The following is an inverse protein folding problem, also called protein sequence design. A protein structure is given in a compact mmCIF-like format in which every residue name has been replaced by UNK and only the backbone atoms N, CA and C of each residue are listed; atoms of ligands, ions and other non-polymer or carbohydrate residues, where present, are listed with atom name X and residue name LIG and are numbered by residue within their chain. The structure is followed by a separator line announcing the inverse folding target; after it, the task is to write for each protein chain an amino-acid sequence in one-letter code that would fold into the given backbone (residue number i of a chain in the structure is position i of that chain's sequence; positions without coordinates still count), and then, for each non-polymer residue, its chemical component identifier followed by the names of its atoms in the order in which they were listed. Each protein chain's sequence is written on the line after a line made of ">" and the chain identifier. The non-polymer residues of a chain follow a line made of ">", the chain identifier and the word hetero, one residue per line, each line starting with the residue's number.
data_IF_891020676637
#
_entry.id   IF_891020676637
#
_cell.length_a   1.000
_cell.length_b   1.000
_cell.length_c   1.000
_cell.angle_alpha   90.00
_cell.angle_beta   90.00
_cell.angle_gamma   90.00
#
_symmetry.space_group_name_H-M   'P 1'
#
loop_
_entity.id
_entity.type
_entity.pdbx_description
1 polymer ?
#
# COMPACT_ATOMS: atom_id res chain seq x y z
N UNK A 1 -5.20 -18.60 -20.48
CA UNK A 1 -4.10 -18.03 -20.48
C UNK A 1 -3.22 -17.77 -19.80
N UNK A 2 -2.02 -18.69 -19.55
CA UNK A 2 -1.71 -19.29 -18.46
C UNK A 2 -0.37 -17.77 -17.67
N UNK A 3 0.12 -17.70 -17.07
CA UNK A 3 1.09 -16.70 -15.79
C UNK A 3 2.00 -16.23 -16.83
N UNK A 4 2.15 -17.00 -17.68
CA UNK A 4 3.31 -16.56 -19.29
C UNK A 4 3.22 -15.22 -19.35
N UNK A 5 2.00 -15.07 -19.47
CA UNK A 5 2.13 -13.12 -19.54
C UNK A 5 2.82 -12.31 -19.10
N UNK A 6 3.10 -12.47 -17.85
CA UNK A 6 4.20 -11.29 -17.11
C UNK A 6 5.63 -11.94 -17.22
N UNK A 7 5.86 -12.99 -18.08
CA UNK A 7 7.23 -13.04 -18.50
C UNK A 7 7.73 -13.10 -17.15
N UNK A 8 7.10 -13.87 -16.28
CA UNK A 8 8.09 -13.49 -14.46
C UNK A 8 7.85 -12.35 -13.83
N UNK A 9 7.31 -11.47 -14.39
CA UNK A 9 6.89 -10.50 -13.83
C UNK A 9 5.60 -10.69 -12.66
N UNK A 10 5.91 -10.26 -11.67
CA UNK A 10 5.05 -9.91 -9.96
C UNK A 10 4.10 -9.09 -10.85
N UNK A 11 2.91 -8.78 -10.47
CA UNK A 11 2.20 -7.71 -10.26
C UNK A 11 1.14 -7.64 -8.91
N UNK A 12 1.40 -6.60 -7.90
CA UNK A 12 0.02 -7.11 -6.84
C UNK A 12 -0.78 -5.87 -7.18
N UNK A 13 -1.79 -6.14 -6.43
CA UNK A 13 -3.06 -4.83 -6.45
C UNK A 13 -3.88 -5.10 -5.05
N UNK A 14 -4.27 -3.86 -4.69
CA UNK A 14 -5.05 -3.60 -3.49
C UNK A 14 -6.74 -3.68 -3.84
N UNK A 15 -7.09 -4.45 -3.68
CA UNK A 15 -8.81 -4.73 -3.38
C UNK A 15 -9.61 -3.51 -2.32
N UNK A 16 -10.58 -2.95 -3.12
CA UNK A 16 -11.98 -2.46 -1.36
C UNK A 16 -12.52 -3.11 -1.55
N UNK A 17 -13.01 -3.99 -0.89
CA UNK A 17 -14.08 -4.97 -1.00
C UNK A 17 -15.56 -4.31 -0.70
N UNK A 18 -15.95 -4.75 -1.44
CA UNK A 18 -17.49 -4.35 -1.50
C UNK A 18 -17.65 -3.38 -3.22
N UNK A 19 -16.39 -3.20 -4.31
CA UNK A 19 -16.85 -2.82 -5.21
C UNK A 19 -16.90 -3.68 -6.26
N UNK A 20 -18.32 -3.68 -6.46
CA UNK A 20 -18.41 -4.73 -8.28
C UNK A 20 -18.21 -3.89 -9.24
N UNK A 21 -17.02 -3.65 -9.48
CA UNK A 21 -15.80 -3.31 -10.78
C UNK A 21 -14.35 -4.09 -9.96
N UNK A 22 -14.19 -4.67 -8.76
CA UNK A 22 -12.92 -4.94 -7.94
C UNK A 22 -13.39 -6.23 -9.18
N UNK A 23 -14.42 -6.65 -8.56
CA UNK A 23 -15.08 -8.15 -8.92
C UNK A 23 -14.99 -8.83 -10.11
N UNK A 24 -15.47 -7.51 -10.95
CA UNK A 24 -15.41 -8.01 -12.70
C UNK A 24 -13.55 -7.70 -12.80
N UNK A 25 -13.13 -7.24 -12.63
CA UNK A 25 -11.56 -6.93 -12.97
C UNK A 25 -10.50 -7.92 -12.58
N UNK A 26 -10.88 -8.54 -11.27
CA UNK A 26 -10.64 -9.96 -10.49
C UNK A 26 -11.29 -10.77 -12.02
N UNK A 27 -12.50 -11.04 -11.69
CA UNK A 27 -12.62 -12.04 -12.91
C UNK A 27 -12.04 -12.56 -14.52
N UNK A 28 -11.87 -11.18 -14.70
CA UNK A 28 -11.57 -10.51 -16.10
C UNK A 28 -9.51 -10.96 -16.31
N UNK A 29 -8.98 -10.29 -15.25
CA UNK A 29 -7.63 -10.29 -15.05
C UNK A 29 -6.73 -10.87 -13.90
N UNK A 30 -7.71 -11.92 -13.52
CA UNK A 30 -6.78 -12.40 -12.24
C UNK A 30 -5.66 -13.47 -12.63
N UNK A 31 -6.09 -13.59 -13.82
CA UNK A 31 -4.61 -14.52 -14.34
C UNK A 31 -3.30 -13.94 -14.45
N UNK A 32 -3.07 -12.29 -14.33
CA UNK A 32 -2.21 -11.65 -14.48
C UNK A 32 -2.05 -11.09 -13.39
N UNK A 33 -2.64 -11.49 -12.31
CA UNK A 33 -2.16 -11.11 -10.56
C UNK A 33 -1.38 -12.17 -10.17
N UNK A 34 0.01 -11.37 -9.35
CA UNK A 34 0.76 -12.77 -8.33
C UNK A 34 0.29 -12.38 -7.12
N UNK A 35 -0.03 -11.24 -6.45
CA UNK A 35 -0.61 -10.75 -5.35
C UNK A 35 -1.30 -9.89 -4.74
N UNK A 36 -2.23 -10.11 -3.86
CA UNK A 36 -3.62 -9.11 -3.77
C UNK A 36 -3.49 -9.04 -2.23
N UNK A 37 -3.55 -7.62 -1.87
CA UNK A 37 -3.66 -6.99 -0.64
C UNK A 37 -5.54 -6.78 -0.56
N UNK A 38 -6.15 -7.65 0.81
CA UNK A 38 -7.62 -7.25 0.78
C UNK A 38 -7.28 -6.20 1.73
N UNK A 39 -8.16 -5.05 1.03
CA UNK A 39 -7.98 -4.02 2.06
C UNK A 39 -9.14 -3.65 2.72
N UNK A 40 -9.18 -4.89 3.78
CA UNK A 40 -9.89 -4.50 4.97
C UNK A 40 -10.25 -4.80 6.32
N UNK A 41 -8.86 -4.03 6.82
CA UNK A 41 -8.82 -4.10 8.18
C UNK A 41 -8.19 -2.79 8.60
N UNK A 42 -8.32 -2.29 9.54
CA UNK A 42 -7.82 -1.15 10.32
C UNK A 42 -7.25 -1.07 11.75
N UNK A 43 -5.91 -1.04 11.95
CA UNK A 43 -5.35 -0.70 13.27
C UNK A 43 -5.61 0.23 14.55
N UNK A 44 -6.59 -0.13 15.29
CA UNK A 44 -6.81 1.17 16.16
C UNK A 44 -5.51 1.65 17.15
N UNK A 45 -5.38 2.84 17.83
CA UNK A 45 -4.33 3.29 18.96
C UNK A 45 -4.00 2.15 20.07
N UNK A 46 -4.58 1.28 19.92
CA UNK A 46 -4.78 0.32 21.31
C UNK A 46 -4.51 -0.72 20.65
N UNK A 47 -3.96 -1.21 19.68
CA UNK A 47 -3.16 -2.29 18.59
C UNK A 47 -4.35 -3.58 18.39
N UNK A 48 -6.20 -3.01 18.21
CA UNK A 48 -7.03 -4.45 18.17
C UNK A 48 -7.39 -3.61 17.08
N UNK A 49 -7.66 -4.67 16.06
CA UNK A 49 -8.04 -4.49 14.57
C UNK A 49 -9.47 -5.22 14.46
N UNK A 50 -10.02 -4.25 14.17
CA UNK A 50 -11.31 -4.20 13.35
C UNK A 50 -11.56 -4.34 11.71
N UNK A 51 -12.53 -5.09 11.40
CA UNK A 51 -12.84 -5.43 9.76
C UNK A 51 -13.79 -4.19 9.58
N UNK A 52 -13.69 -4.17 7.99
CA UNK A 52 -14.71 -3.48 7.32
C UNK A 52 -15.81 -4.25 7.25
N UNK A 53 -17.12 -3.82 7.81
CA UNK A 53 -18.41 -4.41 7.28
C UNK A 53 -18.51 -5.22 6.01
N UNK A 54 -17.68 -5.33 5.29
CA UNK A 54 -17.95 -6.41 3.92
C UNK A 54 -17.53 -7.69 3.73
N UNK A 55 -18.35 -8.37 4.06
CA UNK A 55 -17.94 -9.77 3.76
C UNK A 55 -16.55 -10.38 2.67
N UNK A 56 -15.64 -10.84 3.48
CA UNK A 56 -14.34 -11.47 3.13
C UNK A 56 -14.75 -12.85 2.50
N UNK A 57 -15.68 -13.33 3.18
CA UNK A 57 -16.31 -14.57 2.68
C UNK A 57 -16.57 -14.45 1.04
N UNK A 58 -17.04 -13.77 0.77
CA UNK A 58 -17.43 -13.45 -0.97
C UNK A 58 -15.84 -13.93 -1.77
N UNK A 59 -14.75 -13.14 -0.96
CA UNK A 59 -13.67 -13.63 -2.31
C UNK A 59 -12.97 -15.08 -2.42
N UNK A 60 -13.77 -15.76 -1.54
CA UNK A 60 -13.87 -17.15 -1.64
C UNK A 60 -13.82 -18.19 -3.06
N UNK A 61 -14.87 -17.20 -3.56
CA UNK A 61 -14.63 -17.72 -4.86
C UNK A 61 -13.39 -17.37 -6.28
N UNK A 62 -13.12 -16.46 -5.77
CA UNK A 62 -11.92 -15.57 -6.43
C UNK A 62 -10.53 -16.52 -6.21
N UNK A 63 -10.50 -16.58 -4.80
CA UNK A 63 -9.30 -17.69 -4.16
C UNK A 63 -9.22 -18.82 -4.84
N UNK A 64 -10.17 -19.86 -4.73
CA UNK A 64 -10.73 -20.34 -5.88
C UNK A 64 -10.13 -20.85 -7.31
N UNK A 65 -10.74 -19.87 -7.62
CA UNK A 65 -10.65 -19.55 -9.13
C UNK A 65 -9.24 -19.00 -9.78
N UNK A 66 -8.09 -18.50 -8.63
CA UNK A 66 -6.84 -17.82 -9.27
C UNK A 66 -6.12 -18.42 -7.97
N UNK A 67 -6.30 -19.98 -7.51
CA UNK A 67 -4.59 -20.50 -6.41
C UNK A 67 -3.27 -20.16 -6.95
N UNK A 68 -2.98 -19.45 -7.76
CA UNK A 68 -1.57 -19.23 -8.04
C UNK A 68 -1.41 -17.57 -7.56
N UNK A 69 -2.29 -16.59 -7.77
CA UNK A 69 -2.36 -16.12 -6.82
C UNK A 69 -2.09 -15.83 -5.00
N UNK A 70 -1.44 -15.33 -4.62
CA UNK A 70 -0.85 -15.02 -2.83
C UNK A 70 -1.94 -13.98 -2.41
N UNK A 71 -2.91 -14.13 -1.58
CA UNK A 71 -4.08 -13.99 -0.93
C UNK A 71 -3.45 -12.96 -0.03
N UNK A 72 -3.06 -11.62 0.77
CA UNK A 72 -2.94 -11.16 1.94
C UNK A 72 -3.86 -10.59 2.63
N UNK A 73 -4.13 -10.58 3.57
CA UNK A 73 -5.01 -9.23 4.44
C UNK A 73 -4.16 -7.62 4.97
N UNK A 74 -4.80 -6.90 4.26
CA UNK A 74 -3.83 -5.45 4.57
C UNK A 74 -4.61 -4.91 5.21
N UNK A 75 -3.64 -4.46 6.66
CA UNK A 75 -3.77 -4.11 7.94
C UNK A 75 -3.30 -2.62 7.56
N UNK A 76 -4.20 -1.37 7.84
CA UNK A 76 -3.80 0.43 7.45
C UNK A 76 -4.32 0.70 8.83
N UNK A 77 -3.05 2.18 9.47
CA UNK A 77 -3.63 2.70 10.43
C UNK A 77 -4.43 3.99 9.89
N UNK A 78 -4.54 3.87 8.57
CA UNK A 78 -5.60 5.42 7.84
C UNK A 78 -4.34 6.40 7.75
N UNK A 79 -3.31 6.51 7.53
CA UNK A 79 -2.04 7.10 7.53
C UNK A 79 -2.05 7.81 8.85
N UNK A 80 -2.34 7.40 10.15
CA UNK A 80 -2.88 7.97 11.56
C UNK A 80 -1.21 8.30 12.20
N UNK A 81 -0.56 9.18 12.57
CA UNK A 81 0.91 9.29 13.00
C UNK A 81 0.37 8.46 14.21
N UNK A 82 -0.25 9.14 15.53
CA UNK A 82 -0.95 8.82 16.72
C UNK A 82 -0.64 7.07 17.13
N UNK A 83 -1.49 6.33 15.80
CA UNK A 83 -1.09 4.90 15.49
C UNK A 83 -0.39 4.11 15.79
N UNK A 84 0.48 4.85 14.57
CA UNK A 84 1.96 4.69 14.42
C UNK A 84 2.97 4.39 15.53
N UNK A 85 3.12 5.47 15.67
CA UNK A 85 3.66 6.04 17.43
C UNK A 85 3.31 4.96 18.31
N UNK A 86 2.55 4.80 18.84
CA UNK A 86 1.40 3.49 19.93
C UNK A 86 1.83 2.30 19.87
N UNK A 87 1.98 1.83 18.44
CA UNK A 87 2.00 0.92 18.03
C UNK A 87 4.04 0.42 18.18
N UNK A 88 4.47 1.04 17.67
CA UNK A 88 6.07 1.55 17.75
C UNK A 88 6.56 1.67 19.05
N UNK A 89 5.86 2.34 19.86
CA UNK A 89 6.34 2.42 21.20
C UNK A 89 5.65 1.53 22.44
N UNK A 90 5.26 0.84 21.85
CA UNK A 90 4.36 -0.36 22.72
C UNK A 90 3.40 0.41 23.98
N UNK A 91 2.36 1.43 23.68
CA UNK A 91 2.46 2.12 24.50
C UNK A 91 0.99 1.75 25.06
N UNK A 92 0.93 1.30 26.24
CA UNK A 92 -0.26 0.43 27.13
C UNK A 92 0.00 -0.46 26.49
N UNK A 93 0.65 -1.54 26.14
CA UNK A 93 0.67 -2.78 25.83
C UNK A 93 -0.12 -2.79 23.93
N UNK A 94 0.03 -1.61 23.37
CA UNK A 94 -0.24 -1.58 22.02
C UNK A 94 0.23 -2.23 21.07
N UNK A 95 1.44 -2.30 21.25
CA UNK A 95 2.26 -3.21 20.40
C UNK A 95 1.74 -4.66 20.19
N UNK A 96 1.71 -5.24 21.66
CA UNK A 96 1.78 -6.86 22.11
C UNK A 96 0.25 -7.34 21.63
N UNK A 97 -1.21 -6.12 21.94
CA UNK A 97 -2.46 -6.72 21.46
C UNK A 97 -2.24 -6.61 19.98
N UNK A 98 -1.47 -5.89 18.98
CA UNK A 98 -1.21 -5.78 17.40
C UNK A 98 -0.73 -7.43 16.83
N UNK A 99 0.07 -7.74 17.99
CA UNK A 99 0.56 -8.89 17.28
C UNK A 99 -0.02 -9.95 17.55
N UNK A 100 -1.07 -10.36 18.58
CA UNK A 100 -1.82 -11.10 18.84
C UNK A 100 -3.33 -11.16 18.49
N UNK A 101 -3.19 -10.07 17.62
CA UNK A 101 -4.78 -9.80 17.16
C UNK A 101 -4.33 -10.29 15.32
N UNK A 102 -3.31 -9.87 14.76
CA UNK A 102 -2.75 -10.56 13.82
C UNK A 102 -2.51 -12.12 13.94
N UNK A 103 -2.18 -12.40 14.88
CA UNK A 103 -2.66 -14.35 14.73
C UNK A 103 -4.28 -14.49 14.65
N UNK A 104 -4.79 -13.75 15.53
CA UNK A 104 -6.42 -13.95 15.80
C UNK A 104 -6.79 -13.52 14.13
N UNK A 105 -6.50 -12.90 13.25
CA UNK A 105 -7.11 -12.94 11.86
C UNK A 105 -6.88 -13.66 10.74
N UNK A 106 -5.07 -14.03 11.43
CA UNK A 106 -4.99 -15.56 10.08
C UNK A 106 -5.41 -16.84 10.74
N UNK A 107 -5.98 -17.05 12.15
CA UNK A 107 -6.51 -18.05 12.39
C UNK A 107 -8.15 -17.92 12.28
N UNK A 108 -8.92 -16.40 11.43
CA UNK A 108 -9.79 -16.41 11.53
C UNK A 108 -10.03 -16.80 9.34
N UNK A 109 -8.92 -16.52 9.29
CA UNK A 109 -9.01 -16.63 7.91
C UNK A 109 -7.78 -17.80 7.01
N UNK A 110 -8.14 -19.12 7.33
CA UNK A 110 -6.74 -19.51 7.46
C UNK A 110 -6.29 -19.92 5.99
N UNK A 111 -7.25 -19.19 5.01
CA UNK A 111 -7.24 -19.35 3.30
C UNK A 111 -6.16 -18.44 3.42
N UNK A 112 -5.87 -17.26 3.60
CA UNK A 112 -4.84 -16.38 3.42
C UNK A 112 -3.76 -16.71 3.20
N UNK A 113 -2.82 -16.01 2.32
CA UNK A 113 -1.40 -16.28 2.13
C UNK A 113 -0.28 -15.51 3.16
N UNK A 114 -0.84 -14.87 3.51
CA UNK A 114 -0.23 -13.87 4.44
C UNK A 114 -1.22 -12.67 5.09
N UNK A 115 -0.13 -11.36 5.48
CA UNK A 115 -0.43 -10.44 6.34
C UNK A 115 0.25 -9.22 4.79
N UNK A 116 -0.29 -8.23 4.83
CA UNK A 116 0.17 -6.94 4.29
C UNK A 116 -0.07 -5.59 5.37
N UNK A 117 1.31 -5.00 5.13
CA UNK A 117 1.09 -4.21 6.85
C UNK A 117 1.50 -2.89 5.90
N UNK A 118 0.72 -2.05 5.79
CA UNK A 118 -0.15 -0.97 5.77
C UNK A 118 0.30 0.12 6.74
N UNK A 119 1.21 0.44 7.43
CA UNK A 119 1.59 1.03 8.65
C UNK A 119 2.16 2.84 7.96
N UNK A 120 1.49 4.23 7.86
CA UNK A 120 1.85 4.74 7.41
C UNK A 120 2.06 6.02 8.05
N UNK A 121 2.63 6.96 7.98
CA UNK A 121 2.55 8.35 9.09
C UNK A 121 3.67 7.89 10.07
N UNK A 122 4.46 7.51 10.53
CA UNK A 122 5.63 7.17 11.27
C UNK A 122 6.47 8.76 11.10
N UNK A 123 7.10 9.07 12.46
CA UNK A 123 7.31 10.04 12.90
C UNK A 123 8.61 9.65 12.60
N UNK A 124 9.89 10.94 11.94
CA UNK A 124 11.07 10.98 11.23
C UNK A 124 12.18 9.88 11.57
N UNK A 125 13.23 10.28 11.17
CA UNK A 125 14.53 9.69 11.51
C UNK A 125 15.41 9.73 12.67
N UNK A 126 14.85 9.93 13.96
CA UNK A 126 15.25 9.52 15.43
C UNK A 126 14.29 8.49 15.60
N UNK A 127 13.14 7.24 14.48
CA UNK A 127 12.57 6.49 14.87
C UNK A 127 12.85 5.03 14.06
N UNK A 128 13.77 5.15 13.57
CA UNK A 128 13.97 4.34 12.42
C UNK A 128 13.91 3.26 12.78
N UNK A 129 15.16 3.02 14.48
CA UNK A 129 15.37 1.86 15.06
C UNK A 129 14.49 1.21 15.73
N UNK A 130 13.65 1.96 16.27
CA UNK A 130 12.33 1.15 17.23
C UNK A 130 11.29 1.25 15.69
N UNK A 131 11.05 1.66 14.89
CA UNK A 131 10.29 1.13 13.79
C UNK A 131 10.64 -0.01 13.34
N UNK A 132 12.16 -0.21 12.98
CA UNK A 132 12.42 -1.41 12.34
C UNK A 132 12.38 -2.71 13.61
N UNK A 133 12.22 -1.89 14.55
CA UNK A 133 12.02 -3.06 15.63
C UNK A 133 10.46 -3.57 15.73
N UNK A 134 10.25 -2.83 15.42
CA UNK A 134 8.20 -3.46 15.70
C UNK A 134 7.91 -4.27 14.40
N UNK A 135 8.63 -3.95 12.75
CA UNK A 135 8.50 -4.62 11.54
C UNK A 135 8.99 -5.80 12.12
N UNK A 136 9.88 -5.76 12.63
CA UNK A 136 10.58 -7.24 12.72
C UNK A 136 9.93 -8.15 13.68
N UNK A 137 9.44 -7.43 15.01
CA UNK A 137 8.32 -8.64 15.92
C UNK A 137 6.76 -8.92 15.12
N UNK A 138 6.35 -8.03 13.83
CA UNK A 138 5.39 -8.58 13.43
C UNK A 138 6.04 -9.72 12.61
N UNK A 139 7.02 -9.36 11.99
CA UNK A 139 7.38 -10.24 10.93
C UNK A 139 8.05 -11.96 11.74
N UNK A 140 8.10 -12.08 12.48
CA UNK A 140 8.88 -12.73 14.18
C UNK A 140 7.42 -13.45 14.09
N UNK A 141 6.09 -12.61 14.96
CA UNK A 141 4.72 -13.04 14.90
C UNK A 141 4.13 -13.95 13.48
N UNK A 142 4.35 -13.80 12.38
CA UNK A 142 3.83 -13.95 11.54
C UNK A 142 4.54 -15.49 11.33
N UNK A 143 5.83 -15.19 11.17
CA UNK A 143 6.40 -16.94 10.83
C UNK A 143 6.75 -17.42 11.90
N UNK A 144 6.76 -16.91 13.28
CA UNK A 144 6.02 -18.20 14.40
C UNK A 144 4.87 -18.65 14.37
N UNK A 145 4.13 -18.25 13.61
CA UNK A 145 2.46 -18.78 13.46
C UNK A 145 2.45 -19.87 12.49
N UNK A 146 2.96 -19.69 11.39
CA UNK A 146 3.05 -20.51 10.32
C UNK A 146 4.06 -19.91 9.56
N UNK A 147 5.58 -20.85 9.31
CA UNK A 147 6.66 -19.94 8.53
C UNK A 147 6.15 -20.07 7.15
N UNK A 148 5.13 -20.35 6.47
CA UNK A 148 4.54 -20.21 4.93
C UNK A 148 4.14 -18.93 4.55
N UNK A 149 3.44 -18.41 5.78
CA UNK A 149 2.92 -17.37 5.68
C UNK A 149 3.32 -16.30 5.02
N UNK A 150 3.23 -15.47 4.19
CA UNK A 150 3.79 -14.20 3.63
C UNK A 150 3.89 -13.01 4.67
N UNK A 151 4.88 -12.12 4.49
CA UNK A 151 4.50 -10.59 5.46
C UNK A 151 4.76 -9.55 3.74
N UNK A 152 4.08 -8.85 3.61
CA UNK A 152 4.10 -7.42 2.99
C UNK A 152 4.30 -6.19 3.54
N UNK A 153 5.51 -5.17 3.18
CA UNK A 153 5.34 -4.24 3.88
C UNK A 153 5.19 -2.93 2.92
N UNK A 154 3.99 -2.47 3.12
CA UNK A 154 4.21 -0.74 2.41
C UNK A 154 5.12 0.07 2.68
N UNK A 155 5.99 0.50 1.96
CA UNK A 155 6.76 1.56 2.62
C UNK A 155 6.81 2.45 1.24
N UNK A 156 7.01 3.50 1.82
CA UNK A 156 7.08 5.45 1.22
C UNK A 156 7.85 5.43 0.52
N UNK A 157 7.65 5.81 -0.45
CA UNK A 157 8.80 6.26 -1.60
C UNK A 157 10.11 6.86 -1.60
N UNK A 158 11.24 6.72 -1.19
CA UNK A 158 12.28 7.02 -0.83
C UNK A 158 13.57 7.25 -1.98
N UNK A 159 13.91 7.93 -2.00
CA UNK A 159 15.30 8.16 -3.64
C UNK A 159 16.47 8.14 -2.63
N UNK A 160 16.73 7.88 -1.29
CA UNK A 160 17.54 7.93 -0.57
C UNK A 160 17.48 8.03 1.14
N UNK A 161 18.18 7.46 1.98
CA UNK A 161 18.09 7.14 3.65
C UNK A 161 16.96 8.41 4.19
N UNK A 162 17.79 9.65 3.22
CA UNK A 162 16.76 10.62 3.90
C UNK A 162 15.66 11.58 3.30
N UNK A 163 15.63 10.93 2.07
CA UNK A 163 14.86 11.62 1.36
C UNK A 163 13.33 10.99 1.22
N UNK A 164 12.40 11.52 1.60
CA UNK A 164 11.07 10.76 1.25
C UNK A 164 9.69 11.93 0.96
N UNK A 165 9.24 11.34 0.32
CA UNK A 165 7.66 12.53 -0.38
C UNK A 165 6.88 12.55 1.02
N UNK A 166 6.16 13.55 1.06
CA UNK A 166 5.31 13.75 1.56
C UNK A 166 5.95 13.79 3.60
N UNK A 167 7.13 13.99 3.57
CA UNK A 167 7.84 13.45 5.16
C UNK A 167 7.75 12.46 5.60
N UNK A 168 7.34 11.38 5.14
CA UNK A 168 7.75 9.72 5.72
C UNK A 168 8.93 9.83 5.68
N UNK A 169 9.03 9.76 6.39
CA UNK A 169 11.12 8.92 6.81
C UNK A 169 11.16 8.32 8.16
N UNK A 170 9.92 7.49 7.95
CA UNK A 170 10.28 6.04 9.61
C UNK A 170 10.74 5.25 9.45
N UNK A 171 11.42 5.04 8.33
CA UNK A 171 12.04 3.35 7.91
C UNK A 171 13.16 3.52 7.18
N UNK A 172 14.54 2.58 7.13
CA UNK A 172 15.38 2.47 6.19
C UNK A 172 15.06 0.94 5.76
N UNK A 173 15.15 1.09 4.33
CA UNK A 173 14.92 0.05 3.33
C UNK A 173 15.62 -1.10 3.60
N UNK A 174 16.76 -0.85 3.92
CA UNK A 174 17.58 -2.51 4.02
C UNK A 174 18.18 -2.70 5.23
N UNK A 175 17.18 -1.87 6.47
CA UNK A 175 16.86 -2.78 8.19
C UNK A 175 15.67 -3.37 7.92
N UNK A 176 14.79 -3.53 6.73
CA UNK A 176 13.38 -3.89 6.76
C UNK A 176 13.58 -4.92 5.88
N UNK A 177 14.90 -5.05 4.97
CA UNK A 177 14.64 -6.28 3.79
C UNK A 177 14.82 -7.74 4.77
N UNK A 178 15.35 -7.83 5.82
CA UNK A 178 15.34 -9.01 6.82
C UNK A 178 13.86 -9.61 6.84
N UNK A 179 13.21 -8.46 7.20
CA UNK A 179 11.79 -8.70 8.23
C UNK A 179 10.97 -8.30 6.90
N UNK A 180 10.38 -8.82 5.87
CA UNK A 180 9.89 -9.02 4.33
C UNK A 180 10.10 -9.91 3.94
N UNK A 181 8.79 -10.30 2.92
CA UNK A 181 8.70 -11.51 2.17
C UNK A 181 9.16 -10.77 0.92
N UNK A 182 8.15 -9.96 1.26
CA UNK A 182 7.75 -8.45 -0.11
C UNK A 182 7.51 -7.48 0.42
N UNK A 183 8.10 -6.35 -0.35
CA UNK A 183 7.77 -4.78 -0.54
C UNK A 183 7.29 -3.87 -0.93
N UNK A 184 6.13 -3.45 -1.03
CA UNK A 184 5.27 -2.67 -1.89
C UNK A 184 5.54 -0.98 -1.60
N UNK A 185 6.65 -0.47 -2.55
CA UNK A 185 7.26 1.11 -2.18
C UNK A 185 5.76 1.95 -3.05
N UNK A 186 5.32 2.66 -2.27
CA UNK A 186 4.13 3.65 -2.62
C UNK A 186 4.97 4.75 -3.41
N UNK A 187 5.42 4.61 -4.60
CA UNK A 187 6.26 5.41 -5.54
C UNK A 187 5.05 6.28 -6.41
N UNK A 188 4.35 6.89 -5.46
CA UNK A 188 3.10 7.85 -5.44
C UNK A 188 3.31 8.69 -4.42
N UNK A 189 2.24 9.88 -5.11
CA UNK A 189 1.80 10.79 -4.63
C UNK A 189 2.92 12.26 -4.54
N UNK A 190 3.52 12.16 -5.01
CA UNK A 190 4.57 13.49 -5.25
C UNK A 190 3.48 14.54 -5.49
N UNK A 191 2.59 14.60 -6.38
CA UNK A 191 1.73 15.36 -6.31
C UNK A 191 0.24 14.88 -5.82
N UNK A 192 -0.34 15.82 -4.74
CA UNK A 192 -1.96 15.69 -3.87
C UNK A 192 -2.69 16.70 -3.57
N UNK A 193 -3.96 16.36 -3.32
CA UNK A 193 -4.84 17.52 -2.98
C UNK A 193 -4.03 19.36 -2.87
N UNK A 194 -3.11 19.61 -1.88
CA UNK A 194 -2.77 20.11 -1.52
C UNK A 194 -1.77 20.98 -1.98
N UNK A 195 -0.71 20.05 -3.01
CA UNK A 195 0.45 20.36 -4.03
C UNK A 195 -0.06 21.88 -5.24
N UNK A 196 1.16 21.64 -5.51
CA UNK A 196 0.29 22.79 -7.13
C UNK A 196 0.38 21.33 -8.18
N UNK A 197 -0.36 21.45 -8.90
CA UNK A 197 -0.62 20.70 -10.03
C UNK A 197 0.66 19.94 -10.37
N UNK A 198 1.12 18.75 -10.44
CA UNK A 198 1.62 17.88 -11.51
C UNK A 198 1.57 16.80 -11.20
N UNK A 199 2.33 16.06 -11.75
CA UNK A 199 2.35 14.14 -11.96
C UNK A 199 2.48 13.62 -10.84
N UNK A 200 1.36 12.76 -10.01
CA UNK A 200 1.12 11.99 -9.00
C UNK A 200 2.06 11.18 -9.33
N UNK A 201 3.24 10.59 -9.86
CA UNK A 201 4.52 9.67 -10.21
C UNK A 201 5.08 10.17 -11.53
N UNK A 202 5.72 11.39 -10.70
CA UNK A 202 7.13 11.66 -12.16
C UNK A 202 8.28 11.21 -12.29
N UNK A 203 8.11 10.45 -13.84
CA UNK A 203 9.23 9.50 -14.06
C UNK A 203 10.76 9.54 -13.78
N UNK A 204 11.60 10.89 -12.85
CA UNK A 204 12.75 10.91 -12.84
C UNK A 204 13.14 10.74 -11.41
N UNK A 205 11.56 11.00 -10.58
CA UNK A 205 11.41 10.50 -9.15
C UNK A 205 11.26 9.11 -9.07
N UNK A 206 10.00 8.12 -9.68
CA UNK A 206 10.11 6.94 -9.42
C UNK A 206 11.52 6.33 -10.49
N UNK A 207 12.12 7.14 -10.74
CA UNK A 207 14.07 6.02 -11.50
C UNK A 207 14.90 6.36 -10.21
N UNK A 208 14.65 7.76 -9.73
CA UNK A 208 15.54 7.99 -8.25
C UNK A 208 15.08 7.01 -7.10
N UNK A 209 13.84 6.70 -7.09
CA UNK A 209 13.32 5.38 -5.77
C UNK A 209 13.81 4.10 -6.44
N UNK A 210 13.75 3.80 -7.57
CA UNK A 210 14.07 2.64 -8.21
C UNK A 210 15.83 2.26 -8.23
N UNK A 211 16.73 3.29 -7.80
CA UNK A 211 17.72 3.57 -7.89
C UNK A 211 18.53 2.94 -6.67
N UNK A 212 17.66 3.87 -5.84
CA UNK A 212 18.04 3.73 -4.39
C UNK A 212 17.60 2.32 -3.66
N UNK A 213 16.26 1.87 -4.15
CA UNK A 213 15.83 0.41 -3.45
C UNK A 213 16.52 -0.67 -3.58
N UNK A 214 16.86 -0.81 -5.09
CA UNK A 214 17.60 -1.90 -5.84
C UNK A 214 19.18 -1.75 -4.97
N UNK A 215 19.48 -0.95 -4.45
CA UNK A 215 20.78 -0.66 -4.59
C UNK A 215 21.32 -1.43 -2.64
N UNK A 216 19.75 -1.29 -1.74
CA UNK A 216 19.70 -1.52 -0.46
C UNK A 216 19.04 -2.59 0.13
N UNK A 217 17.60 -3.05 -0.86
CA UNK A 217 16.83 -4.36 -0.98
C UNK A 217 17.13 -5.35 -1.88
N UNK A 218 16.78 -6.79 -1.40
CA UNK A 218 16.78 -7.56 -2.04
C UNK A 218 15.64 -7.41 -3.69
N UNK A 219 16.30 -7.01 -5.15
CA UNK A 219 15.02 -6.60 -6.07
C UNK A 219 13.99 -7.83 -6.30
N UNK A 220 13.91 -9.23 -5.84
CA UNK A 220 12.71 -9.60 -6.12
C UNK A 220 11.79 -9.70 -5.01
N UNK A 221 12.53 -9.15 -4.00
CA UNK A 221 11.19 -8.72 -2.92
C UNK A 221 10.70 -7.49 -3.05
N UNK A 222 10.75 -6.66 -4.45
CA UNK A 222 10.16 -4.88 -4.36
C UNK A 222 9.14 -5.38 -5.34
N UNK A 223 7.54 -4.61 -4.91
CA UNK A 223 7.01 -4.04 -5.62
C UNK A 223 7.04 -2.71 -6.06
N UNK A 224 6.88 -1.80 -7.48
CA UNK A 224 7.11 -0.61 -7.52
C UNK A 224 5.29 0.24 -7.63
N UNK A 225 4.63 0.49 -6.90
CA UNK A 225 3.37 0.99 -6.58
C UNK A 225 3.48 2.32 -7.94
N UNK A 226 2.25 2.04 -8.95
CA UNK A 226 2.07 2.85 -10.28
C UNK A 226 0.48 3.30 -9.29
N UNK A 227 0.07 4.78 -9.58
CA UNK A 227 -0.81 5.35 -9.48
C UNK A 227 -2.00 4.72 -10.55
N UNK A 228 -3.05 4.50 -10.15
CA UNK A 228 -4.59 4.28 -11.27
C UNK A 228 -5.62 5.65 -10.79
N UNK A 229 -4.95 6.57 -10.34
CA UNK A 229 -5.52 8.09 -9.86
C UNK A 229 -4.53 9.16 -10.06
N UNK A 230 -5.43 9.90 -10.16
CA UNK A 230 -4.99 11.58 -10.28
C UNK A 230 -5.36 12.74 -9.91
N UNK A 231 -5.22 13.61 -9.47
CA UNK A 231 -5.91 15.10 -9.12
C UNK A 231 -6.49 16.13 -10.17
N UNK A 232 -7.29 16.66 -9.76
CA UNK A 232 -8.25 17.81 -10.88
C UNK A 232 -8.45 18.91 -9.81
N UNK A 233 -6.97 19.81 -9.88
CA UNK A 233 -7.16 21.03 -9.39
C UNK A 233 -8.02 21.96 -9.98
N UNK A 234 -8.59 22.96 -9.44
CA UNK A 234 -9.42 24.09 -9.93
C UNK A 234 -8.25 25.47 -9.94
N UNK A 235 -7.81 25.81 -11.21
CA UNK A 235 -7.11 27.21 -11.22
C UNK A 235 -7.68 28.49 -11.67
N UNK A 236 -8.70 28.14 -11.63
CA UNK A 236 -9.50 29.69 -12.15
C UNK A 236 -9.37 30.94 -11.53
N UNK A 237 -9.31 30.98 -10.10
CA UNK A 237 -9.62 31.89 -9.41
C UNK A 237 -8.83 32.16 -7.70
N UNK A 238 -7.50 31.67 -8.57
CA UNK A 238 -6.51 32.45 -7.94
C UNK A 238 -5.79 33.26 -7.79
N UNK A 239 -5.96 34.53 -7.21
CA UNK A 239 -5.09 35.80 -6.92
C UNK A 239 -4.15 35.48 -7.37
N UNK A 240 -3.05 36.06 -8.04
CA UNK A 240 -1.43 35.69 -8.09
C UNK A 240 -0.62 36.15 -6.83
N UNK A 241 -1.08 36.63 -5.71
CA UNK A 241 -0.49 37.20 -4.59
C UNK A 241 -0.96 36.91 -3.16
N UNK A 242 -1.94 35.96 -3.40
CA UNK A 242 -2.27 35.21 -2.00
C UNK A 242 -1.58 33.92 -2.14
N UNK A 243 -1.14 33.43 -0.69
CA UNK A 243 -0.29 32.24 -0.22
C UNK A 243 -1.59 31.21 -0.88
N UNK A 244 -0.71 30.35 -1.85
CA UNK A 244 -1.58 29.68 -2.85
C UNK A 244 -2.07 28.22 -2.28
N UNK A 245 -2.58 28.29 -1.96
CA UNK A 245 -3.84 27.00 -1.41
C UNK A 245 -4.40 25.97 -2.52
N UNK A 246 -3.36 25.02 -2.54
CA UNK A 246 -4.27 24.23 -3.56
C UNK A 246 -5.28 22.92 -3.19
N UNK A 247 -6.29 22.56 -3.88
CA UNK A 247 -7.41 22.14 -3.79
C UNK A 247 -7.84 21.04 -5.04
N UNK A 248 -6.79 19.94 -4.57
CA UNK A 248 -7.63 19.09 -5.52
C UNK A 248 -8.44 18.03 -5.54
N UNK A 249 -8.99 17.73 -6.20
CA UNK A 249 -10.03 16.18 -6.18
C UNK A 249 -9.62 14.95 -6.33
N UNK A 250 -9.37 14.26 -6.08
CA UNK A 250 -9.10 12.84 -6.32
C UNK A 250 -9.61 12.15 -7.51
N UNK A 251 -9.49 11.46 -8.60
CA UNK A 251 -9.85 11.28 -9.21
C UNK A 251 -9.25 9.91 -9.88
N UNK A 252 -10.29 8.79 -10.22
CA UNK A 252 -9.56 7.39 -10.78
C UNK A 252 -9.31 7.64 -12.18
N UNK A 253 -8.66 6.50 -12.84
CA UNK A 253 -8.49 6.53 -14.39
C UNK A 253 -9.80 6.82 -15.13
N UNK A 254 -10.60 5.65 -14.49
CA UNK A 254 -11.89 5.53 -15.35
C UNK A 254 -12.60 7.25 -15.40
N UNK A 255 -12.58 7.94 -14.40
CA UNK A 255 -13.82 8.87 -13.76
C UNK A 255 -12.61 9.95 -15.01
N UNK A 256 -11.63 10.18 -14.73
CA UNK A 256 -10.78 10.96 -15.49
C UNK A 256 -10.76 10.81 -17.15
N UNK A 257 -11.07 9.41 -17.72
CA UNK A 257 -11.24 8.97 -19.31
C UNK A 257 -12.59 9.31 -19.62
N UNK A 258 -13.54 9.25 -18.66
CA UNK A 258 -15.38 9.76 -19.04
C UNK A 258 -14.93 10.93 -19.40
N UNK A 259 -14.61 12.19 -18.33
CA UNK A 259 -14.59 13.06 -18.13
C UNK A 259 -14.11 13.99 -19.65
N UNK A 260 -12.73 13.15 -19.75
CA UNK A 260 -12.29 13.74 -21.00
C UNK A 260 -13.07 13.43 -22.16
N UNK A 261 -13.62 12.24 -22.42
CA UNK A 261 -14.16 11.79 -23.83
C UNK A 261 -15.20 12.42 -23.72
N UNK A 262 -15.95 12.90 -22.63
CA UNK A 262 -17.79 13.45 -22.92
C UNK A 262 -17.23 14.85 -23.19
N UNK A 263 -16.50 15.76 -22.42
CA UNK A 263 -16.06 17.11 -22.88
C UNK A 263 -15.44 17.57 -24.18
N UNK A 264 -14.32 16.82 -23.99
CA UNK A 264 -13.22 17.31 -25.11
C UNK A 264 -13.37 16.20 -26.63
N UNK A 265 -14.19 15.15 -26.66
CA UNK A 265 -14.47 14.53 -27.57
C UNK A 265 -12.65 13.52 -28.35
N UNK A 266 -12.22 13.73 -27.21
CA UNK A 266 -10.30 12.92 -27.41
C UNK A 266 -11.21 10.98 -27.74
N UNK A 267 -10.27 11.15 -28.33
CA UNK A 267 -10.30 9.75 -29.84
C UNK A 267 -9.59 8.91 -28.51
N UNK A 268 -9.43 7.84 -28.26
CA UNK A 268 -7.94 6.75 -27.98
C UNK A 268 -7.27 6.31 -29.54
N UNK A 269 -6.52 7.10 -29.62
CA UNK A 269 -5.66 6.62 -30.69
C UNK A 269 -4.36 6.29 -30.17
#
# INVERSE_FOLDING_TARGET
>A
MSYDYLKGRKCMVWTFMGNSRMYQALAAYGDRLSQVGLFSFKVSRTGIITESGVAISNMLTYINRWPHIKWLLTISNDGTNSIFAALRDNTDGAQDTFLSEIVRIMEKYPWCDGIDIDLEKGDGYSTHAASTAMFRNIYNTVKGYDSSKLMNICLPGMNSINGSVGGENWCVYGDLNAYCDTAAIMSYGMAWAGSAPGAVSPRDWLEGIYDYAVTVMNPEKIFFGLPAYGWNWQIYDLPANLGKTYRGTSNTYYAAKNWMTGQYNFTDD
#
